data_IF_709306318704
#
_entry.id   IF_709306318704
#
_cell.length_a   1.000
_cell.length_b   1.000
_cell.length_c   1.000
_cell.angle_alpha   90.00
_cell.angle_beta   90.00
_cell.angle_gamma   90.00
#
_symmetry.space_group_name_H-M   'P 1'
#
loop_
_entity.id
_entity.type
_entity.pdbx_description
1 polymer ?
#
# COMPACT_ATOMS: atom_id res chain seq x y z
N UNK A 1 16.10 14.22 -34.60
CA UNK A 1 16.24 13.73 -33.51
C UNK A 1 14.68 12.41 -34.26
N UNK A 2 15.41 11.36 -33.93
CA UNK A 2 14.45 10.34 -33.66
C UNK A 2 13.39 10.03 -32.32
N UNK A 3 12.19 10.65 -32.67
CA UNK A 3 11.63 10.48 -31.44
C UNK A 3 11.70 8.94 -31.05
N UNK A 4 11.92 9.31 -29.18
CA UNK A 4 12.06 7.92 -28.73
C UNK A 4 10.74 7.34 -27.98
N UNK A 5 10.86 5.71 -28.52
CA UNK A 5 9.65 5.82 -28.09
C UNK A 5 9.52 5.01 -26.53
N UNK A 6 8.88 5.50 -25.08
CA UNK A 6 9.28 5.11 -24.15
C UNK A 6 8.16 4.38 -24.04
N UNK A 7 8.09 2.74 -23.39
CA UNK A 7 7.29 1.92 -22.52
C UNK A 7 7.58 2.40 -21.20
N UNK A 8 6.28 2.40 -20.52
CA UNK A 8 5.97 2.40 -18.86
C UNK A 8 5.54 1.17 -18.86
N UNK A 9 5.92 0.14 -18.57
CA UNK A 9 5.68 -0.99 -18.28
C UNK A 9 5.18 -1.54 -16.50
N UNK A 10 3.80 -1.75 -16.59
CA UNK A 10 3.85 -2.64 -15.01
C UNK A 10 3.64 -4.22 -15.50
N UNK A 11 4.40 -4.63 -14.46
CA UNK A 11 5.16 -6.22 -15.00
C UNK A 11 4.19 -7.31 -14.61
N UNK A 12 3.15 -6.90 -13.73
CA UNK A 12 2.11 -7.94 -13.36
C UNK A 12 2.68 -8.79 -12.32
N UNK A 13 2.05 -9.55 -11.34
CA UNK A 13 2.64 -10.32 -10.57
C UNK A 13 2.63 -12.24 -10.84
N UNK A 14 3.29 -12.63 -11.06
CA UNK A 14 3.11 -14.24 -11.41
C UNK A 14 3.01 -15.19 -9.96
N UNK A 15 3.40 -15.08 -9.06
CA UNK A 15 2.94 -15.52 -7.78
C UNK A 15 2.26 -14.58 -6.57
N UNK A 16 0.74 -14.99 -6.63
CA UNK A 16 0.24 -14.18 -5.61
C UNK A 16 -1.67 -14.67 -5.62
N UNK A 17 -2.06 -14.97 -4.47
CA UNK A 17 -3.64 -14.85 -4.71
C UNK A 17 -4.09 -13.84 -5.08
N UNK A 18 -5.27 -14.51 -5.35
CA UNK A 18 -6.22 -13.73 -6.35
C UNK A 18 -7.03 -12.80 -5.71
N UNK A 19 -6.34 -11.93 -5.23
CA UNK A 19 -6.81 -10.54 -4.69
C UNK A 19 -7.04 -9.19 -5.56
N UNK A 20 -8.18 -8.73 -5.57
CA UNK A 20 -8.25 -7.47 -6.74
C UNK A 20 -7.58 -6.67 -6.32
N UNK A 21 -7.21 -5.61 -6.98
CA UNK A 21 -6.76 -4.33 -6.60
C UNK A 21 -8.28 -3.42 -6.32
N UNK A 22 -7.97 -2.73 -5.26
CA UNK A 22 -8.74 -1.95 -4.22
C UNK A 22 -9.49 -1.12 -5.86
N UNK A 23 -8.28 -0.67 -6.22
CA UNK A 23 -8.87 0.52 -7.32
C UNK A 23 -8.87 -0.23 -9.36
N UNK A 24 -9.19 0.54 -9.99
CA UNK A 24 -9.83 0.31 -11.28
C UNK A 24 -7.97 0.43 -12.38
N UNK A 25 -7.46 1.33 -11.42
CA UNK A 25 -5.89 1.32 -11.94
C UNK A 25 -4.71 0.91 -11.08
N UNK A 26 -3.46 0.96 -11.85
CA UNK A 26 -2.71 1.23 -10.49
C UNK A 26 -2.12 2.84 -10.83
N UNK A 27 -2.77 2.92 -9.17
CA UNK A 27 -2.83 4.67 -9.61
C UNK A 27 -1.25 5.38 -9.62
N UNK A 28 0.19 4.36 -9.15
CA UNK A 28 1.45 5.17 -8.97
C UNK A 28 1.63 5.22 -10.82
N UNK A 29 0.97 4.44 -11.59
CA UNK A 29 1.45 4.44 -12.87
C UNK A 29 0.99 5.75 -13.28
N UNK A 30 -0.20 6.26 -13.04
CA UNK A 30 -0.57 7.43 -13.33
C UNK A 30 0.21 8.35 -13.15
N UNK A 31 0.87 8.78 -12.47
CA UNK A 31 1.86 9.96 -11.82
C UNK A 31 3.24 9.70 -12.83
N UNK A 32 3.19 8.43 -12.84
CA UNK A 32 4.44 8.14 -13.50
C UNK A 32 4.35 8.44 -15.12
N UNK A 33 3.34 8.14 -15.89
CA UNK A 33 2.75 8.41 -17.06
C UNK A 33 2.56 10.05 -17.37
N UNK A 34 1.69 10.38 -16.41
CA UNK A 34 1.70 12.19 -16.33
C UNK A 34 3.30 13.09 -16.41
N UNK A 35 3.95 12.53 -15.75
CA UNK A 35 5.21 13.07 -15.51
C UNK A 35 5.76 13.23 -16.78
N UNK A 36 6.37 11.46 -17.74
CA UNK A 36 6.50 11.04 -18.92
C UNK A 36 6.56 12.16 -19.80
N UNK A 37 5.10 12.17 -19.88
CA UNK A 37 3.96 12.81 -21.11
C UNK A 37 4.71 14.37 -21.49
N UNK A 38 5.31 14.95 -20.22
CA UNK A 38 5.96 16.50 -20.19
C UNK A 38 7.22 16.16 -20.72
N UNK A 39 7.78 15.54 -21.31
CA UNK A 39 9.19 15.11 -21.31
C UNK A 39 9.22 14.19 -23.18
N UNK A 40 8.76 13.06 -23.06
CA UNK A 40 8.39 12.24 -24.45
C UNK A 40 7.11 12.65 -25.36
N UNK A 41 6.86 12.91 -26.17
CA UNK A 41 6.47 12.78 -27.33
C UNK A 41 5.09 11.41 -27.16
N UNK A 42 5.67 10.36 -27.24
CA UNK A 42 5.23 9.31 -27.33
C UNK A 42 5.53 8.20 -25.94
N UNK A 43 4.80 8.37 -24.71
CA UNK A 43 4.34 7.47 -23.69
C UNK A 43 3.57 6.34 -23.86
N UNK A 44 3.61 5.14 -24.27
CA UNK A 44 2.66 4.06 -24.13
C UNK A 44 2.77 3.53 -22.81
N UNK A 45 1.83 3.28 -22.09
CA UNK A 45 1.57 2.36 -21.52
C UNK A 45 1.17 1.05 -21.27
N UNK A 46 1.83 -0.16 -20.97
CA UNK A 46 1.43 -1.39 -20.67
C UNK A 46 1.25 -2.21 -19.09
N UNK A 47 0.12 -2.21 -18.73
CA UNK A 47 -0.34 -2.55 -17.63
C UNK A 47 -0.45 -4.50 -18.12
N UNK A 48 0.50 -5.38 -17.64
CA UNK A 48 -0.03 -6.43 -17.91
C UNK A 48 -0.81 -7.18 -16.96
N UNK A 49 -1.00 -6.78 -16.04
CA UNK A 49 -2.16 -7.32 -14.61
C UNK A 49 -3.76 -6.78 -15.49
N UNK A 50 -3.65 -5.56 -16.03
CA UNK A 50 -4.68 -5.03 -16.52
C UNK A 50 -5.63 -5.82 -17.70
N UNK A 51 -4.20 -6.19 -18.38
CA UNK A 51 -4.65 -6.83 -19.96
C UNK A 51 -4.63 -8.16 -20.07
N UNK A 52 -3.68 -8.86 -19.28
CA UNK A 52 -3.87 -10.51 -19.27
C UNK A 52 -4.03 -11.43 -17.66
N UNK A 53 -4.68 -10.46 -16.83
CA UNK A 53 -5.05 -11.23 -15.31
C UNK A 53 -3.81 -11.56 -14.82
N UNK A 54 -4.08 -12.00 -13.81
CA UNK A 54 -2.67 -12.93 -12.75
C UNK A 54 -2.51 -14.50 -13.03
N UNK A 55 -1.89 -14.58 -13.88
CA UNK A 55 -1.76 -16.56 -14.06
C UNK A 55 -2.07 -17.44 -12.38
N UNK A 56 -2.84 -18.14 -12.49
CA UNK A 56 -2.89 -19.42 -11.03
C UNK A 56 -2.21 -20.54 -11.55
N UNK A 57 -2.10 -20.77 -12.73
CA UNK A 57 -0.62 -21.95 -12.46
C UNK A 57 0.40 -21.88 -13.11
N UNK A 58 1.27 -23.06 -13.36
CA UNK A 58 2.61 -22.84 -13.91
C UNK A 58 2.51 -22.82 -16.05
N UNK A 59 1.37 -23.51 -16.50
CA UNK A 59 1.03 -23.47 -17.83
C UNK A 59 0.56 -21.43 -17.91
N UNK A 60 -0.39 -21.19 -16.89
CA UNK A 60 -0.65 -19.46 -17.61
C UNK A 60 0.49 -18.52 -16.71
N UNK A 61 1.26 -19.06 -15.97
CA UNK A 61 2.79 -18.18 -15.74
C UNK A 61 3.05 -18.50 -17.08
N UNK A 62 3.64 -19.54 -17.61
CA UNK A 62 4.28 -19.45 -19.04
C UNK A 62 3.72 -18.36 -20.30
N UNK A 63 2.41 -18.97 -20.20
CA UNK A 63 1.65 -18.49 -21.18
C UNK A 63 1.72 -16.60 -21.11
N UNK A 64 1.87 -16.32 -20.03
CA UNK A 64 1.06 -15.01 -19.29
C UNK A 64 3.12 -14.69 -20.12
N UNK A 65 4.02 -15.09 -19.54
CA UNK A 65 5.27 -14.08 -19.67
C UNK A 65 5.48 -14.20 -21.26
N UNK A 66 5.24 -15.19 -21.74
CA UNK A 66 5.46 -15.58 -23.51
C UNK A 66 4.71 -14.10 -24.02
N UNK A 67 3.20 -14.48 -23.94
CA UNK A 67 2.61 -13.46 -24.84
C UNK A 67 3.08 -11.87 -23.98
N UNK A 68 2.99 -11.85 -22.84
CA UNK A 68 3.45 -10.20 -22.27
C UNK A 68 5.25 -9.65 -22.95
N UNK A 69 5.85 -11.09 -23.01
CA UNK A 69 7.29 -10.26 -23.81
C UNK A 69 6.75 -10.26 -25.56
N UNK A 70 6.05 -11.39 -26.18
CA UNK A 70 5.89 -10.60 -27.39
C UNK A 70 4.81 -9.44 -27.67
N UNK A 71 3.80 -8.68 -26.69
CA UNK A 71 3.33 -7.36 -26.70
C UNK A 71 4.33 -6.31 -26.71
N UNK A 72 5.31 -6.67 -25.79
CA UNK A 72 6.73 -5.39 -25.32
C UNK A 72 7.25 -5.30 -26.57
N UNK A 73 7.83 -6.60 -27.75
CA UNK A 73 9.05 -6.78 -28.42
C UNK A 73 7.93 -6.14 -29.78
N UNK A 74 6.47 -6.20 -29.83
CA UNK A 74 5.91 -5.58 -31.00
C UNK A 74 5.72 -3.83 -30.87
N UNK A 75 5.66 -3.34 -29.54
CA UNK A 75 5.56 -2.11 -29.32
C UNK A 75 7.15 -1.22 -29.62
N UNK A 76 8.21 -2.22 -29.87
CA UNK A 76 9.64 -2.22 -30.37
C UNK A 76 9.86 -0.55 -29.56
N UNK A 77 10.30 -0.28 -27.87
CA UNK A 77 10.49 0.44 -27.04
C UNK A 77 12.21 0.67 -27.15
N UNK A 78 12.03 2.07 -27.63
CA UNK A 78 13.79 2.23 -27.27
C UNK A 78 14.28 2.52 -25.99
N UNK A 79 13.14 2.83 -24.81
CA UNK A 79 13.34 2.99 -23.82
C UNK A 79 12.06 1.99 -23.12
N UNK A 80 12.53 1.27 -22.00
CA UNK A 80 11.53 0.66 -21.26
C UNK A 80 11.51 0.78 -19.21
N UNK A 81 10.58 1.47 -19.01
CA UNK A 81 10.41 1.67 -17.58
C UNK A 81 9.54 0.72 -17.67
N UNK A 82 10.20 -0.47 -16.58
CA UNK A 82 9.58 -1.26 -15.49
C UNK A 82 9.29 -0.61 -14.10
N UNK A 83 7.78 -0.52 -13.77
CA UNK A 83 7.38 -0.37 -12.27
C UNK A 83 7.39 -1.84 -11.70
N UNK A 84 8.51 -2.13 -10.78
CA UNK A 84 8.29 -2.98 -9.88
C UNK A 84 8.14 -2.15 -8.51
N UNK A 85 6.76 -1.84 -8.42
CA UNK A 85 6.01 -1.13 -7.38
C UNK A 85 6.14 -1.97 -6.07
N UNK A 86 6.31 -3.15 -5.94
CA UNK A 86 5.95 -4.17 -4.38
C UNK A 86 7.09 -5.41 -4.75
N UNK A 87 7.76 -5.94 -4.19
CA UNK A 87 8.45 -7.24 -4.44
C UNK A 87 7.62 -8.09 -4.68
N UNK A 88 6.33 -8.44 -5.02
CA UNK A 88 5.64 -9.18 -5.68
C UNK A 88 5.89 -9.02 -6.95
N UNK A 89 6.17 -7.84 -8.15
CA UNK A 89 6.47 -7.83 -9.19
C UNK A 89 8.15 -8.52 -9.50
N UNK A 90 8.81 -8.55 -8.73
CA UNK A 90 10.27 -8.65 -8.72
C UNK A 90 10.86 -9.90 -9.75
N UNK A 91 10.13 -11.20 -9.82
CA UNK A 91 9.99 -11.71 -10.39
C UNK A 91 10.20 -11.25 -12.02
N UNK A 92 8.45 -11.09 -11.94
CA UNK A 92 7.80 -10.92 -13.36
C UNK A 92 8.78 -9.38 -14.17
N UNK A 93 8.99 -8.69 -13.36
CA UNK A 93 9.94 -7.82 -13.88
C UNK A 93 11.55 -8.44 -14.31
N UNK A 94 11.90 -8.93 -13.71
CA UNK A 94 13.43 -9.46 -14.09
C UNK A 94 13.09 -10.42 -15.25
N UNK A 95 12.31 -11.55 -15.23
CA UNK A 95 11.73 -12.52 -16.44
C UNK A 95 11.77 -11.78 -17.76
N UNK A 96 11.06 -10.82 -17.42
CA UNK A 96 10.50 -9.78 -18.77
C UNK A 96 11.93 -9.48 -19.18
N UNK A 97 12.54 -8.56 -18.32
CA UNK A 97 13.70 -7.95 -18.71
C UNK A 97 14.53 -8.81 -19.03
N UNK A 98 14.78 -9.78 -18.53
CA UNK A 98 16.07 -10.56 -19.38
C UNK A 98 15.55 -11.47 -20.77
N UNK A 99 14.08 -11.08 -20.99
CA UNK A 99 13.30 -11.67 -22.45
C UNK A 99 13.93 -10.26 -23.23
N UNK A 100 13.69 -9.27 -23.07
CA UNK A 100 13.78 -8.56 -23.78
C UNK A 100 15.42 -8.04 -24.11
N UNK A 101 16.04 -8.20 -23.42
CA UNK A 101 17.71 -8.23 -23.52
C UNK A 101 18.18 -9.00 -24.30
N UNK A 102 17.62 -10.54 -24.61
CA UNK A 102 17.97 -11.27 -25.24
C UNK A 102 17.47 -10.86 -26.89
N UNK A 103 16.11 -10.40 -26.97
CA UNK A 103 15.47 -10.27 -27.89
C UNK A 103 16.36 -9.43 -28.75
N UNK A 104 16.20 -7.80 -27.66
CA UNK A 104 15.99 -6.82 -28.66
C UNK A 104 17.63 -5.78 -27.30
N UNK A 105 18.80 -6.10 -27.77
CA UNK A 105 19.86 -5.72 -26.40
C UNK A 105 20.16 -4.20 -26.41
N UNK A 106 19.52 -3.87 -27.72
CA UNK A 106 19.74 -1.76 -27.86
C UNK A 106 18.83 -1.08 -27.06
N UNK A 107 17.38 -2.11 -26.55
CA UNK A 107 16.47 -1.04 -25.86
C UNK A 107 16.98 -1.21 -24.52
N UNK A 108 17.22 -0.05 -23.28
CA UNK A 108 17.62 0.76 -22.74
C UNK A 108 15.95 0.19 -21.81
N UNK A 109 16.86 -0.68 -20.43
CA UNK A 109 15.68 -0.87 -19.60
C UNK A 109 16.39 -0.09 -18.20
N UNK A 110 14.93 0.59 -17.80
CA UNK A 110 15.30 1.41 -16.05
C UNK A 110 13.99 0.60 -15.50
N UNK A 111 14.54 -0.14 -13.98
CA UNK A 111 13.64 -0.36 -12.95
C UNK A 111 13.40 0.52 -11.89
N UNK A 112 11.85 1.20 -11.68
CA UNK A 112 11.73 2.08 -10.11
C UNK A 112 10.85 1.43 -9.67
N UNK A 113 10.12 2.14 -8.28
CA UNK A 113 9.37 1.57 -7.73
C UNK A 113 9.97 1.35 -6.39
N UNK A 114 8.94 0.92 -4.87
CA UNK A 114 9.61 0.46 -3.99
C UNK A 114 10.59 -0.68 -3.83
N UNK A 115 10.33 -1.44 -4.26
CA UNK A 115 11.02 -2.82 -4.23
C UNK A 115 12.84 -1.44 -5.14
N UNK A 116 13.31 -1.56 -6.04
CA UNK A 116 14.17 -0.96 -6.24
C UNK A 116 14.40 -0.13 -5.61
N UNK A 117 13.79 1.00 -4.90
CA UNK A 117 14.29 1.82 -3.59
C UNK A 117 14.85 1.12 -2.45
N UNK A 118 14.33 0.03 -1.98
CA UNK A 118 14.96 -0.92 -0.76
C UNK A 118 15.97 -1.60 -1.07
N UNK A 119 16.24 -2.28 -1.97
CA UNK A 119 16.77 -3.50 -2.42
C UNK A 119 17.62 -3.29 -4.25
N UNK A 120 18.06 -2.09 -4.01
CA UNK A 120 18.90 -1.80 -5.65
C UNK A 120 19.39 -2.81 -5.80
N UNK A 121 20.10 -3.98 -4.55
CA UNK A 121 21.22 -4.63 -5.41
C UNK A 121 20.58 -5.64 -5.55
N UNK A 122 19.25 -6.01 -5.94
CA UNK A 122 18.50 -7.28 -6.47
C UNK A 122 18.70 -6.82 -8.00
N UNK A 123 18.53 -5.47 -8.33
CA UNK A 123 18.57 -5.06 -9.65
C UNK A 123 20.25 -4.63 -10.39
N UNK A 124 21.03 -4.37 -9.18
CA UNK A 124 22.53 -4.38 -9.94
C UNK A 124 23.58 -4.98 -9.50
N UNK A 125 23.50 -6.38 -10.56
CA UNK A 125 24.63 -7.13 -10.20
C UNK A 125 25.38 -7.31 -11.71
N UNK A 126 26.62 -8.23 -12.04
CA UNK A 126 27.22 -8.40 -13.12
C UNK A 126 26.19 -9.09 -14.05
N UNK A 127 25.85 -8.60 -15.08
CA UNK A 127 24.81 -9.00 -16.53
C UNK A 127 23.22 -9.05 -15.45
N UNK A 128 23.04 -8.17 -15.01
CA UNK A 128 21.70 -7.32 -14.38
C UNK A 128 21.17 -7.19 -16.13
N UNK A 129 19.86 -7.24 -16.30
CA UNK A 129 19.08 -6.92 -17.60
C UNK A 129 18.81 -5.17 -17.43
N UNK A 130 19.08 -4.95 -15.93
CA UNK A 130 18.49 -3.64 -16.17
C UNK A 130 19.86 -2.92 -16.36
N UNK A 131 20.09 -1.55 -17.53
CA UNK A 131 20.70 -0.57 -17.45
C UNK A 131 20.76 0.63 -16.35
N UNK A 132 19.73 1.05 -15.56
CA UNK A 132 19.54 1.64 -14.69
C UNK A 132 18.36 1.31 -13.51
N UNK A 133 18.45 1.88 -12.09
CA UNK A 133 17.83 1.50 -11.15
C UNK A 133 17.48 2.95 -10.58
N UNK A 134 16.05 3.10 -10.35
CA UNK A 134 15.60 4.51 -10.50
C UNK A 134 15.40 4.03 -8.45
N UNK A 135 16.02 4.33 -7.91
CA UNK A 135 15.53 4.59 -6.33
C UNK A 135 15.18 5.91 -5.77
N UNK A 136 13.93 5.60 -5.40
CA UNK A 136 12.90 6.62 -5.12
C UNK A 136 12.31 7.09 -5.76
N UNK A 137 11.87 8.78 -6.32
CA UNK A 137 10.57 9.16 -6.66
C UNK A 137 11.48 9.12 -8.35
N UNK A 138 10.45 9.31 -9.13
CA UNK A 138 10.60 9.09 -11.04
C UNK A 138 11.96 10.08 -11.86
N UNK A 139 11.96 11.18 -10.80
CA UNK A 139 12.38 12.16 -11.59
C UNK A 139 13.89 12.03 -11.09
N UNK A 140 14.30 10.58 -10.47
CA UNK A 140 15.58 10.51 -10.12
C UNK A 140 16.35 10.16 -11.58
N UNK A 141 15.19 9.40 -12.37
CA UNK A 141 15.62 8.41 -13.21
C UNK A 141 16.03 9.62 -14.43
N UNK A 142 15.92 11.09 -14.21
CA UNK A 142 15.87 12.25 -15.36
C UNK A 142 17.15 12.33 -16.04
N UNK A 143 18.14 12.46 -15.07
CA UNK A 143 19.87 12.17 -16.19
C UNK A 143 19.60 11.08 -17.15
N UNK A 144 19.36 9.52 -16.56
CA UNK A 144 19.45 8.73 -17.41
C UNK A 144 18.53 8.36 -18.76
N UNK A 145 16.77 9.09 -18.45
CA UNK A 145 16.03 9.82 -19.53
C UNK A 145 16.49 10.81 -20.55
N UNK A 146 17.50 11.59 -20.21
CA UNK A 146 18.20 12.60 -20.97
C UNK A 146 16.65 13.46 -20.86
N UNK A 147 16.15 13.61 -19.73
CA UNK A 147 15.36 14.73 -18.77
C UNK A 147 16.25 15.92 -18.32
N UNK A 148 16.32 17.19 -18.91
CA UNK A 148 16.98 18.59 -17.75
C UNK A 148 16.00 18.77 -17.07
N UNK A 149 16.17 18.61 -15.84
CA UNK A 149 15.32 19.05 -14.56
C UNK A 149 15.38 20.51 -14.22
N UNK A 150 14.68 21.71 -14.11
CA UNK A 150 15.21 22.65 -13.93
C UNK A 150 15.54 22.67 -12.27
N UNK A 151 17.00 22.71 -11.76
CA UNK A 151 17.92 22.38 -10.71
C UNK A 151 16.49 23.08 -9.06
N UNK A 152 15.87 23.48 -9.21
CA UNK A 152 14.82 24.05 -7.86
C UNK A 152 13.40 23.45 -7.99
N UNK A 153 12.63 23.82 -9.17
CA UNK A 153 11.58 23.40 -9.27
C UNK A 153 11.20 22.13 -9.26
N UNK A 154 10.55 21.72 -8.27
CA UNK A 154 9.67 20.41 -7.82
C UNK A 154 10.41 18.99 -8.35
N UNK A 155 11.31 18.76 -7.78
CA UNK A 155 11.85 17.24 -7.15
C UNK A 155 11.20 16.88 -6.65
N UNK A 156 9.46 16.40 -6.39
CA UNK A 156 8.98 16.04 -5.13
C UNK A 156 7.91 15.14 -6.28
N UNK A 157 7.53 14.65 -5.24
CA UNK A 157 6.53 13.34 -5.90
C UNK A 157 4.97 14.14 -6.04
N UNK A 158 5.29 15.42 -6.37
CA UNK A 158 4.06 16.34 -7.07
C UNK A 158 4.32 17.35 -8.21
N UNK A 159 5.87 17.04 -8.87
CA UNK A 159 6.21 17.36 -9.97
C UNK A 159 5.41 17.27 -11.57
N UNK A 160 4.29 16.41 -11.06
CA UNK A 160 3.31 15.93 -12.00
C UNK A 160 2.44 15.74 -11.42
N UNK A 161 1.23 17.00 -11.78
CA UNK A 161 -0.23 16.63 -11.74
C UNK A 161 -0.37 15.24 -12.21
N UNK A 162 -1.17 14.30 -12.10
CA UNK A 162 -2.08 13.00 -12.58
C UNK A 162 -2.60 13.59 -13.09
N UNK A 163 -2.97 13.12 -13.86
CA UNK A 163 -4.15 12.95 -15.81
C UNK A 163 -4.68 11.60 -15.84
N UNK A 164 -5.81 11.55 -14.85
CA UNK A 164 -6.36 10.70 -14.48
C UNK A 164 -7.45 10.62 -15.98
N UNK A 165 -7.95 11.54 -16.68
CA UNK A 165 -8.45 11.26 -18.16
C UNK A 165 -8.05 10.95 -19.20
N UNK A 166 -6.51 11.64 -19.32
CA UNK A 166 -5.50 10.90 -20.20
C UNK A 166 -4.69 9.40 -20.55
N UNK A 167 -5.18 8.86 -18.97
CA UNK A 167 -4.73 7.53 -18.84
C UNK A 167 -5.21 6.30 -19.55
N UNK A 168 -4.42 5.39 -19.96
CA UNK A 168 -5.18 4.38 -20.71
C UNK A 168 -6.02 3.67 -20.35
N UNK A 169 -5.61 2.94 -19.20
CA UNK A 169 -6.54 2.23 -18.38
C UNK A 169 -7.50 2.99 -17.33
N UNK A 170 -7.81 3.92 -16.95
CA UNK A 170 -8.74 5.04 -16.37
C UNK A 170 -9.92 4.57 -16.80
N UNK A 171 -10.83 4.20 -16.12
CA UNK A 171 -11.79 3.88 -16.32
C UNK A 171 -13.29 4.53 -15.24
N UNK A 172 -14.25 4.76 -15.91
CA UNK A 172 -15.23 5.66 -15.35
C UNK A 172 -16.28 4.84 -14.54
N UNK A 173 -17.01 5.40 -13.52
CA UNK A 173 -18.10 4.79 -12.69
C UNK A 173 -17.08 3.82 -11.26
N UNK A 174 -15.88 3.55 -11.71
CA UNK A 174 -14.88 2.33 -10.88
C UNK A 174 -14.38 3.05 -9.63
N UNK A 175 -13.61 2.56 -8.37
CA UNK A 175 -13.17 3.10 -7.32
C UNK A 175 -11.85 3.97 -8.05
N UNK A 176 -11.39 5.17 -7.53
CA UNK A 176 -9.78 5.86 -8.13
C UNK A 176 -9.23 6.04 -7.11
N UNK A 177 -7.75 5.37 -7.12
CA UNK A 177 -6.72 5.77 -6.02
C UNK A 177 -6.16 7.12 -6.58
N UNK A 178 -6.08 7.73 -5.22
CA UNK A 178 -5.12 9.53 -5.45
C UNK A 178 -4.50 9.23 -4.35
N UNK A 179 -2.38 9.61 -4.54
CA UNK A 179 -2.16 9.96 -3.74
C UNK A 179 -2.34 12.00 -2.77
N UNK A 180 -2.67 12.62 -1.85
CA UNK A 180 -2.27 13.62 -1.13
C UNK A 180 -1.20 14.02 -0.68
N UNK A 181 -0.40 12.76 -0.01
CA UNK A 181 0.72 13.11 0.49
C UNK A 181 1.83 11.70 0.29
N UNK A 182 2.79 12.23 0.35
CA UNK A 182 4.10 10.99 0.19
C UNK A 182 4.50 10.54 1.59
N UNK A 183 4.79 9.47 1.73
CA UNK A 183 5.79 9.16 2.96
C UNK A 183 5.31 8.97 4.42
N UNK A 184 5.71 8.84 5.45
CA UNK A 184 5.47 8.64 6.50
C UNK A 184 6.41 9.21 8.05
N UNK A 185 6.37 10.24 9.03
CA UNK A 185 7.25 10.76 9.87
C UNK A 185 7.42 9.35 11.20
N UNK A 186 6.13 8.38 10.74
CA UNK A 186 6.28 7.80 12.15
C UNK A 186 7.55 6.06 12.11
N UNK A 187 7.72 5.40 13.03
CA UNK A 187 9.02 4.43 12.55
C UNK A 187 8.12 3.33 12.82
N UNK A 188 6.91 2.59 12.15
CA UNK A 188 6.63 1.55 12.92
C UNK A 188 7.47 -0.10 11.93
N UNK A 189 7.97 -0.61 12.58
CA UNK A 189 8.91 -1.49 12.44
C UNK A 189 8.57 -2.55 11.27
N UNK A 190 7.17 -2.80 11.36
CA UNK A 190 6.70 -3.44 10.05
C UNK A 190 6.80 -3.01 9.19
N UNK A 191 7.16 -1.61 9.01
CA UNK A 191 6.48 -0.59 7.38
C UNK A 191 7.42 -0.20 6.74
N UNK A 192 7.19 0.09 5.28
CA UNK A 192 8.37 0.55 4.73
C UNK A 192 8.62 2.01 4.46
N UNK A 193 7.61 2.85 4.48
CA UNK A 193 7.07 3.71 5.07
C UNK A 193 7.94 4.73 6.05
N UNK A 194 8.62 4.19 6.89
CA UNK A 194 8.91 4.91 7.91
C UNK A 194 10.39 5.51 7.94
N UNK A 195 10.73 5.42 7.11
CA UNK A 195 12.51 5.99 6.62
C UNK A 195 11.67 7.78 5.22
N UNK A 196 10.36 7.72 5.15
CA UNK A 196 10.50 8.98 4.37
C UNK A 196 9.76 10.42 5.10
N UNK A 197 10.19 11.14 4.31
CA UNK A 197 9.72 12.32 4.42
C UNK A 197 8.24 12.73 4.77
N UNK A 198 7.14 13.03 5.41
CA UNK A 198 5.70 13.55 4.52
C UNK A 198 5.56 14.53 3.89
N UNK A 199 5.42 14.52 2.97
CA UNK A 199 5.25 15.83 2.24
C UNK A 199 3.97 15.88 1.56
N UNK A 200 3.06 17.05 1.70
CA UNK A 200 1.83 17.14 1.22
C UNK A 200 1.74 17.47 0.03
N UNK A 201 0.53 17.26 -0.79
CA UNK A 201 -0.01 18.90 -1.78
C UNK A 201 -0.08 19.78 -1.12
N UNK A 202 -0.80 20.68 -1.58
CA UNK A 202 -0.83 21.91 -0.92
C UNK A 202 -2.09 21.62 -1.20
N UNK A 203 -2.95 21.95 -0.72
CA UNK A 203 -4.45 22.16 0.19
C UNK A 203 -5.54 22.55 -1.47
N UNK A 204 -5.26 23.85 -1.78
CA UNK A 204 -5.97 24.20 -3.04
C UNK A 204 -5.72 23.23 -4.33
N UNK A 205 -4.47 22.61 -4.24
CA UNK A 205 -4.20 21.21 -5.39
C UNK A 205 -4.65 20.38 -5.18
N UNK A 206 -4.73 19.64 -3.79
CA UNK A 206 -5.46 18.51 -3.62
C UNK A 206 -6.63 18.24 -4.03
N UNK A 207 -7.76 19.59 -3.88
CA UNK A 207 -9.28 19.68 -3.96
C UNK A 207 -9.54 19.76 -5.05
N UNK A 208 -8.30 20.86 -5.90
CA UNK A 208 -9.01 20.40 -7.37
C UNK A 208 -8.56 18.80 -8.05
N UNK A 209 -7.70 18.61 -7.44
CA UNK A 209 -7.45 17.41 -8.05
C UNK A 209 -8.92 16.73 -7.88
N UNK A 210 -9.07 16.38 -6.89
CA UNK A 210 -10.44 15.58 -6.30
C UNK A 210 -11.52 16.11 -7.42
N UNK A 211 -11.41 17.37 -7.23
CA UNK A 211 -13.04 17.77 -8.16
C UNK A 211 -12.30 17.12 -9.94
N UNK A 212 -11.42 17.35 -10.29
CA UNK A 212 -11.07 17.06 -11.72
C UNK A 212 -11.49 15.27 -11.86
N UNK A 213 -10.84 14.52 -11.08
CA UNK A 213 -11.27 13.27 -11.04
C UNK A 213 -12.90 13.13 -11.14
N UNK A 214 -13.25 13.46 -9.77
CA UNK A 214 -14.70 13.62 -10.02
C UNK A 214 -15.25 14.04 -11.53
N UNK A 215 -15.13 14.63 -11.82
CA UNK A 215 -15.77 15.34 -13.28
C UNK A 215 -15.08 14.82 -14.38
N UNK A 216 -13.91 14.12 -14.49
CA UNK A 216 -13.75 13.11 -15.50
C UNK A 216 -14.27 11.84 -15.86
N UNK A 217 -14.26 11.22 -14.30
CA UNK A 217 -14.05 9.81 -14.18
C UNK A 217 -15.42 9.48 -13.72
N UNK A 218 -15.84 10.32 -12.68
CA UNK A 218 -17.81 10.15 -12.04
C UNK A 218 -17.22 8.63 -10.98
N UNK A 219 -16.34 9.03 -10.22
CA UNK A 219 -16.22 7.63 -9.76
C UNK A 219 -17.18 7.50 -8.45
N UNK A 220 -17.26 6.11 -8.43
CA UNK A 220 -17.82 5.80 -7.00
C UNK A 220 -17.62 5.80 -5.80
N UNK A 221 -16.14 6.09 -5.64
CA UNK A 221 -15.29 6.49 -4.85
C UNK A 221 -13.53 6.97 -5.00
N UNK A 222 -13.72 7.64 -4.07
CA UNK A 222 -11.98 8.35 -4.28
C UNK A 222 -11.23 7.66 -3.23
N UNK A 223 -10.12 6.85 -3.12
CA UNK A 223 -9.48 6.19 -2.05
C UNK A 223 -7.94 7.25 -1.80
N UNK A 224 -7.81 7.84 -1.00
CA UNK A 224 -6.97 8.39 -0.61
C UNK A 224 -5.54 7.70 -0.07
N UNK A 225 -4.64 7.38 -1.20
CA UNK A 225 -3.68 6.00 -0.59
C UNK A 225 -2.40 6.66 -0.29
N UNK A 226 -2.91 7.74 0.47
CA UNK A 226 -2.00 8.19 1.50
C UNK A 226 -1.21 7.37 2.82
N UNK A 227 0.05 7.08 2.55
CA UNK A 227 0.79 6.53 3.94
C UNK A 227 -0.22 6.54 5.30
N UNK A 228 -0.04 7.79 5.49
CA UNK A 228 -0.59 8.30 6.36
C UNK A 228 -1.43 9.49 6.07
N UNK A 229 -2.97 9.50 5.78
CA UNK A 229 -3.27 10.84 5.79
C UNK A 229 -3.69 11.63 7.19
N UNK A 230 -3.21 12.95 6.68
CA UNK A 230 -3.61 14.16 7.31
C UNK A 230 -2.98 14.35 8.67
N UNK A 231 -1.42 13.72 8.73
CA UNK A 231 -0.67 14.10 9.97
C UNK A 231 -0.71 15.21 10.13
N UNK A 232 -0.34 16.27 9.28
CA UNK A 232 -0.29 17.79 9.52
C UNK A 232 -1.83 18.45 10.44
N UNK A 233 -2.15 18.58 11.62
CA UNK A 233 -3.20 19.00 11.42
C UNK A 233 -4.24 20.09 10.97
N UNK A 234 -2.75 21.61 10.30
CA UNK A 234 -3.39 22.27 10.38
C UNK A 234 -4.02 22.00 8.56
N UNK A 235 -2.70 21.33 7.42
CA UNK A 235 -3.07 20.79 6.68
C UNK A 235 -4.29 19.95 6.42
N UNK A 236 -4.68 19.38 7.39
CA UNK A 236 -5.63 18.21 7.49
C UNK A 236 -6.96 19.00 7.95
N UNK A 237 -6.94 20.21 9.00
CA UNK A 237 -8.51 20.72 9.13
C UNK A 237 -9.06 21.64 7.94
N UNK A 238 -7.54 22.29 7.44
CA UNK A 238 -8.08 23.20 5.75
C UNK A 238 -8.44 22.26 4.71
N UNK A 239 -8.24 21.07 4.83
CA UNK A 239 -8.62 20.13 3.66
C UNK A 239 -9.86 19.51 3.97
N UNK A 240 -10.43 19.14 5.19
CA UNK A 240 -11.72 19.12 5.33
C UNK A 240 -12.57 19.40 5.18
N UNK A 241 -12.47 20.55 5.38
CA UNK A 241 -13.24 22.15 5.58
C UNK A 241 -13.51 22.61 3.55
N UNK A 242 -12.20 22.24 3.28
CA UNK A 242 -12.59 22.35 1.50
C UNK A 242 -13.42 21.45 1.12
N UNK A 243 -12.56 20.27 1.19
CA UNK A 243 -13.64 19.33 1.18
C UNK A 243 -15.02 19.35 1.09
N UNK A 244 -15.94 19.54 2.41
CA UNK A 244 -17.35 19.75 2.53
C UNK A 244 -17.40 21.10 1.84
N UNK A 245 -16.82 21.61 1.47
CA UNK A 245 -17.29 23.34 1.11
C UNK A 245 -17.55 22.85 -0.26
N UNK A 246 -16.72 22.11 -1.20
CA UNK A 246 -16.97 22.07 -2.71
C UNK A 246 -17.81 20.99 -2.88
N UNK A 247 -18.68 20.03 -1.71
CA UNK A 247 -20.13 19.34 -2.24
C UNK A 247 -19.18 18.10 -2.92
N UNK A 248 -19.19 16.86 -2.60
CA UNK A 248 -18.81 15.75 -3.83
C UNK A 248 -19.98 15.02 -3.93
N UNK A 249 -20.25 14.02 -4.86
CA UNK A 249 -21.36 12.77 -5.40
C UNK A 249 -20.42 12.12 -4.89
N UNK A 250 -19.16 11.62 -4.92
CA UNK A 250 -18.89 10.53 -4.39
C UNK A 250 -18.51 10.15 -3.29
N UNK A 251 -17.86 9.14 -2.93
CA UNK A 251 -17.74 8.46 -1.50
C UNK A 251 -16.02 8.69 -1.73
N UNK A 252 -15.32 8.69 -0.31
CA UNK A 252 -14.35 8.70 0.35
C UNK A 252 -13.64 7.60 1.17
N UNK A 253 -12.69 7.32 0.71
CA UNK A 253 -12.30 5.99 1.42
C UNK A 253 -10.65 6.84 1.81
N UNK A 254 -10.20 6.62 2.89
CA UNK A 254 -9.07 7.32 4.17
C UNK A 254 -8.29 6.07 4.70
N UNK A 255 -7.06 6.37 4.39
CA UNK A 255 -6.21 5.35 5.70
C UNK A 255 -5.28 6.22 6.77
N UNK A 256 -5.60 6.41 7.74
CA UNK A 256 -4.66 6.96 8.94
C UNK A 256 -4.72 6.46 10.04
N UNK A 257 -3.91 6.59 11.13
CA UNK A 257 -3.58 6.42 12.52
C UNK A 257 -4.88 7.02 13.29
N UNK A 258 -5.46 5.56 14.51
CA UNK A 258 -6.61 5.76 15.30
C UNK A 258 -6.35 7.22 16.12
N UNK A 259 -4.97 8.18 16.64
CA UNK A 259 -4.44 8.94 17.23
C UNK A 259 -4.23 10.08 16.11
N UNK A 260 -4.27 10.48 15.28
CA UNK A 260 -4.44 11.47 14.30
C UNK A 260 -6.14 12.35 14.40
N UNK A 261 -6.84 11.70 14.13
CA UNK A 261 -8.07 12.47 13.66
C UNK A 261 -8.88 12.64 15.51
N UNK A 262 -8.91 14.23 15.34
CA UNK A 262 -9.66 14.93 16.80
C UNK A 262 -11.34 14.73 16.49
N UNK A 263 -12.02 15.13 17.22
CA UNK A 263 -13.64 15.43 17.17
C UNK A 263 -14.44 15.83 16.30
N UNK A 264 -13.56 17.32 15.68
CA UNK A 264 -13.90 18.22 15.05
C UNK A 264 -13.65 17.70 13.59
N UNK A 265 -12.53 17.12 13.38
CA UNK A 265 -12.48 16.50 12.32
C UNK A 265 -13.42 15.20 11.56
N UNK A 266 -13.79 14.67 12.65
CA UNK A 266 -14.83 13.24 12.49
C UNK A 266 -16.50 13.93 12.09
N UNK A 267 -16.33 15.51 12.81
CA UNK A 267 -18.14 15.72 12.48
C UNK A 267 -17.61 16.48 10.86
N UNK A 268 -16.60 16.97 10.39
CA UNK A 268 -16.07 17.27 9.61
C UNK A 268 -16.66 16.18 7.82
N UNK A 269 -15.97 15.11 8.89
CA UNK A 269 -15.87 13.79 7.84
C UNK A 269 -17.39 13.06 7.60
N UNK A 270 -18.34 13.21 8.72
CA UNK A 270 -19.40 12.77 9.02
C UNK A 270 -20.54 13.81 7.46
N UNK A 271 -19.90 14.93 6.92
CA UNK A 271 -20.83 15.63 6.47
C UNK A 271 -20.41 15.21 4.93
N UNK A 272 -19.29 14.20 4.68
CA UNK A 272 -19.31 13.38 3.44
C UNK A 272 -19.43 12.04 3.36
N UNK A 273 -19.93 11.44 1.84
CA UNK A 273 -19.64 10.01 2.15
C UNK A 273 -18.14 9.48 2.18
N UNK A 274 -17.71 8.60 3.64
CA UNK A 274 -16.84 8.66 4.19
C UNK A 274 -16.48 7.10 4.86
N UNK A 275 -15.46 6.60 4.49
CA UNK A 275 -14.98 5.18 5.07
C UNK A 275 -13.48 5.21 5.71
N UNK A 276 -13.09 5.19 6.91
CA UNK A 276 -12.08 5.24 7.50
C UNK A 276 -11.51 4.05 7.93
N UNK A 277 -9.91 3.47 7.05
CA UNK A 277 -9.26 2.87 7.42
C UNK A 277 -8.52 2.82 8.90
N UNK A 278 -8.43 2.29 9.79
CA UNK A 278 -7.41 2.56 11.16
C UNK A 278 -6.14 1.37 10.99
N UNK A 279 -5.28 1.71 11.15
CA UNK A 279 -4.00 0.95 11.31
C UNK A 279 -3.51 1.06 13.20
N UNK A 280 -4.41 -0.32 13.51
CA UNK A 280 -4.33 0.11 14.87
C UNK A 280 -3.32 -1.18 15.59
N UNK A 281 -2.98 -2.36 14.23
CA UNK A 281 -1.75 -3.09 14.20
C UNK A 281 -2.14 -4.13 15.44
N UNK A 282 -2.69 -4.15 16.56
CA UNK A 282 -2.35 -4.91 17.93
C UNK A 282 -3.35 -4.29 19.15
N UNK A 283 -4.26 -5.09 19.90
CA UNK A 283 -4.33 -4.95 21.22
C UNK A 283 -3.96 -4.56 22.34
N UNK A 284 -2.33 -5.48 22.12
CA UNK A 284 -1.53 -5.33 23.08
C UNK A 284 -0.35 -3.93 22.87
N UNK A 285 -0.50 -3.88 24.59
CA UNK A 285 0.27 -2.69 25.06
C UNK A 285 1.92 -3.51 24.37
N UNK A 286 2.03 -4.21 24.96
CA UNK A 286 3.48 -5.14 24.58
C UNK A 286 3.70 -4.95 23.10
N UNK A 287 2.72 -5.20 22.26
CA UNK A 287 2.93 -5.83 20.76
C UNK A 287 3.10 -4.71 20.13
N UNK A 288 2.09 -3.23 20.35
CA UNK A 288 2.46 -2.10 20.24
C UNK A 288 4.04 -1.30 20.23
N UNK A 289 4.24 -1.12 21.69
CA UNK A 289 6.10 -1.31 21.82
C UNK A 289 6.81 -1.65 20.58
N UNK A 290 7.01 -3.48 20.32
CA UNK A 290 7.35 -3.86 19.51
C UNK A 290 7.51 -3.63 18.40
N UNK A 291 6.41 -3.51 18.02
CA UNK A 291 6.09 -3.05 16.64
C UNK A 291 6.49 -1.59 16.58
N UNK A 292 7.03 -0.73 17.56
CA UNK A 292 7.14 0.68 17.70
C UNK A 292 6.29 1.77 17.19
N UNK A 293 4.77 0.83 17.32
CA UNK A 293 3.72 1.86 16.73
C UNK A 293 3.45 3.06 17.31
N UNK A 294 3.36 2.92 18.97
CA UNK A 294 3.41 4.26 20.07
C UNK A 294 4.48 4.00 21.39
N UNK A 295 4.92 4.89 21.61
CA UNK A 295 5.53 4.73 23.11
C UNK A 295 4.51 4.93 24.37
N UNK A 296 3.30 5.28 23.93
CA UNK A 296 2.05 5.18 24.74
C UNK A 296 1.53 4.25 24.65
N UNK A 297 1.38 2.82 24.51
CA UNK A 297 0.21 2.20 23.90
C UNK A 297 -1.28 2.25 24.81
N UNK A 298 -1.27 2.44 26.02
CA UNK A 298 -2.04 2.57 26.86
C UNK A 298 -3.43 3.67 26.32
N UNK A 299 -2.64 4.53 26.38
CA UNK A 299 -3.68 6.25 25.59
C UNK A 299 -3.56 5.95 24.00
N UNK A 300 -2.70 5.22 23.32
CA UNK A 300 -2.86 5.17 21.73
C UNK A 300 -4.65 3.87 21.74
N UNK A 301 -4.73 3.27 22.54
CA UNK A 301 -5.74 2.30 22.72
C UNK A 301 -6.98 2.93 23.12
N UNK A 302 -7.10 3.97 24.42
CA UNK A 302 -7.99 4.58 24.40
C UNK A 302 -8.42 5.25 23.26
N UNK A 303 -7.42 6.32 22.89
CA UNK A 303 -7.84 7.10 21.79
C UNK A 303 -8.21 6.35 20.79
N UNK A 304 -8.69 5.47 20.03
CA UNK A 304 -9.04 4.14 19.53
C UNK A 304 -10.62 3.84 19.43
N UNK A 305 -10.31 3.83 21.11
CA UNK A 305 -11.86 2.91 21.71
C UNK A 305 -13.09 4.49 21.51
N UNK A 306 -12.66 5.70 22.24
CA UNK A 306 -13.04 6.87 21.49
C UNK A 306 -13.04 7.39 20.37
N UNK A 307 -12.44 7.52 19.21
CA UNK A 307 -12.26 7.95 18.25
C UNK A 307 -13.66 6.41 17.55
N UNK A 308 -13.70 5.17 17.98
CA UNK A 308 -14.62 4.42 17.57
C UNK A 308 -15.94 4.74 17.74
N UNK A 309 -15.97 5.34 19.12
CA UNK A 309 -17.27 5.47 19.17
C UNK A 309 -18.17 6.70 18.67
N UNK A 310 -16.99 7.62 18.62
CA UNK A 310 -17.65 9.25 18.01
C UNK A 310 -17.78 8.49 16.32
N UNK A 311 -17.01 7.80 15.44
CA UNK A 311 -17.33 7.48 14.53
C UNK A 311 -18.85 6.50 14.42
N UNK A 312 -18.92 5.68 15.02
CA UNK A 312 -20.42 5.13 15.19
C UNK A 312 -21.37 5.99 15.88
N UNK A 313 -21.47 6.87 16.48
CA UNK A 313 -22.77 8.02 17.09
C UNK A 313 -22.91 8.49 15.76
N UNK A 314 -21.62 9.21 14.68
CA UNK A 314 -21.67 9.96 13.62
C UNK A 314 -22.14 9.08 12.09
N UNK A 315 -22.09 7.55 12.43
CA UNK A 315 -22.56 6.90 11.49
C UNK A 315 -21.30 6.24 10.44
N UNK A 316 -20.43 6.74 10.72
CA UNK A 316 -19.05 6.60 9.76
C UNK A 316 -19.16 5.18 9.66
N UNK A 317 -18.49 4.66 8.68
CA UNK A 317 -17.66 3.45 8.72
C UNK A 317 -16.56 3.34 9.12
N UNK A 318 -15.75 2.15 9.85
CA UNK A 318 -14.57 2.15 9.99
C UNK A 318 -14.06 0.79 10.33
N UNK A 319 -12.86 0.45 9.41
CA UNK A 319 -12.08 -0.83 10.39
C UNK A 319 -11.23 -0.48 10.65
N UNK A 320 -10.32 -1.43 11.75
CA UNK A 320 -9.28 -1.27 13.03
C UNK A 320 -8.46 -2.65 11.94
N UNK A 321 -7.36 -2.46 11.83
CA UNK A 321 -6.68 -3.46 10.64
C UNK A 321 -5.57 -3.63 12.19
N UNK A 322 -5.59 -5.10 12.09
CA UNK A 322 -4.67 -5.84 12.94
C UNK A 322 -3.47 -6.68 12.46
N UNK A 323 -2.45 -6.78 12.98
CA UNK A 323 -1.12 -7.77 12.45
C UNK A 323 -0.76 -8.57 13.17
N UNK A 324 -1.04 -10.15 13.04
CA UNK A 324 -0.84 -10.90 13.72
C UNK A 324 0.65 -11.61 13.44
N UNK A 325 1.01 -12.74 14.15
CA UNK A 325 2.78 -13.01 13.67
C UNK A 325 3.75 -12.62 13.41
N UNK A 326 3.62 -10.86 14.11
CA UNK A 326 4.85 -10.01 14.20
C UNK A 326 5.66 -10.41 15.40
N UNK A 327 6.93 -10.83 14.75
CA UNK A 327 8.34 -10.88 15.73
C UNK A 327 8.30 -10.54 17.00
N UNK A 328 8.08 -11.18 17.89
CA UNK A 328 7.99 -10.83 19.52
C UNK A 328 6.93 -11.17 19.76
N UNK A 329 5.84 -11.34 18.97
CA UNK A 329 4.43 -12.51 19.35
C UNK A 329 4.35 -13.33 20.19
N UNK A 330 3.94 -13.45 21.13
CA UNK A 330 3.79 -14.59 22.08
C UNK A 330 2.31 -14.64 23.09
N UNK A 331 2.29 -16.20 23.57
CA UNK A 331 1.07 -16.05 24.85
C UNK A 331 0.81 -15.03 25.59
N UNK A 332 1.45 -14.32 26.05
CA UNK A 332 1.21 -12.80 27.07
C UNK A 332 0.68 -12.07 25.94
N UNK A 333 1.51 -11.73 25.05
CA UNK A 333 0.48 -10.85 24.22
C UNK A 333 -0.55 -11.10 23.24
N UNK A 334 -1.10 -12.22 23.37
CA UNK A 334 -2.39 -12.84 23.12
C UNK A 334 -3.16 -12.12 23.83
N UNK A 335 -2.83 -12.90 24.72
CA UNK A 335 -3.68 -13.01 26.23
C UNK A 335 -3.97 -11.24 26.88
N UNK A 336 -3.13 -10.07 26.25
CA UNK A 336 -3.41 -8.91 26.39
C UNK A 336 -4.24 -8.28 25.53
N UNK A 337 -4.13 -8.94 24.19
CA UNK A 337 -4.78 -8.37 23.54
C UNK A 337 -6.46 -8.94 23.60
N UNK A 338 -6.40 -10.50 23.80
CA UNK A 338 -8.11 -11.10 24.04
C UNK A 338 -8.44 -10.43 25.30
N UNK A 339 -7.81 -9.77 26.28
CA UNK A 339 -8.44 -8.90 27.67
C UNK A 339 -8.76 -7.72 27.26
N UNK A 340 -7.88 -7.03 26.44
CA UNK A 340 -8.44 -5.52 25.71
C UNK A 340 -9.75 -5.85 24.53
N UNK A 341 -10.15 -6.68 24.01
CA UNK A 341 -11.44 -6.92 23.06
C UNK A 341 -12.37 -7.05 24.20
N UNK A 342 -12.16 -8.49 25.10
CA UNK A 342 -13.06 -9.19 26.32
C UNK A 342 -13.84 -7.60 26.68
N UNK A 343 -12.83 -6.59 27.45
CA UNK A 343 -12.97 -5.43 28.61
C UNK A 343 -13.48 -3.65 27.47
N UNK A 344 -13.11 -3.72 26.73
CA UNK A 344 -13.15 -2.69 26.12
C UNK A 344 -13.83 -2.65 24.46
N UNK A 345 -13.28 -3.54 23.95
CA UNK A 345 -13.92 -3.78 22.33
C UNK A 345 -15.34 -3.98 22.30
N UNK A 346 -15.54 -4.98 22.55
CA UNK A 346 -16.92 -5.86 23.15
C UNK A 346 -17.93 -4.61 23.41
N UNK A 347 -18.14 -4.62 24.98
CA UNK A 347 -18.57 -3.93 25.58
C UNK A 347 -19.13 -2.15 25.06
N UNK A 348 -17.81 -1.61 24.77
CA UNK A 348 -17.99 -0.02 24.46
C UNK A 348 -18.24 0.22 22.83
N UNK A 349 -18.34 -0.88 21.79
CA UNK A 349 -18.29 -0.73 20.26
C UNK A 349 -19.34 -1.76 19.67
N UNK A 350 -19.79 -2.31 20.27
CA UNK A 350 -21.03 -3.16 19.87
C UNK A 350 -21.66 -2.46 19.15
N UNK A 351 -22.28 -3.23 18.06
CA UNK A 351 -23.80 -2.17 17.73
C UNK A 351 -23.30 -1.33 16.97
N UNK A 352 -22.21 -0.63 16.67
CA UNK A 352 -21.45 0.27 16.18
C UNK A 352 -20.97 0.01 15.08
N UNK A 353 -20.66 0.67 13.85
CA UNK A 353 -20.14 1.41 12.37
C UNK A 353 -18.24 0.37 12.40
N UNK A 354 -17.68 -0.20 13.21
CA UNK A 354 -16.97 -0.54 13.15
C UNK A 354 -16.55 -2.23 12.65
N UNK A 355 -15.91 -2.37 11.88
CA UNK A 355 -15.22 -3.63 11.48
C UNK A 355 -13.96 -4.02 12.08
N UNK A 356 -13.14 -5.20 12.81
CA UNK A 356 -12.12 -5.81 12.91
C UNK A 356 -11.44 -6.03 11.33
N UNK A 357 -10.33 -5.82 10.69
CA UNK A 357 -9.27 -6.72 10.03
C UNK A 357 -8.60 -7.07 10.49
N UNK A 358 -8.13 -8.58 9.70
CA UNK A 358 -6.80 -9.27 10.51
C UNK A 358 -6.21 -9.43 9.45
N UNK A 359 -4.81 -9.34 9.49
CA UNK A 359 -3.91 -10.08 8.68
C UNK A 359 -2.63 -10.65 9.56
N UNK A 360 -2.17 -11.92 8.49
CA UNK A 360 -0.43 -12.19 9.54
C UNK A 360 0.26 -11.41 8.61
N UNK A 361 1.40 -11.06 9.98
CA UNK A 361 2.83 -10.03 9.47
C UNK A 361 3.30 -10.66 8.17
N UNK A 362 3.87 -9.54 7.05
CA UNK A 362 4.33 -10.65 5.99
C UNK A 362 5.58 -9.60 6.33
N UNK A 363 6.69 -10.27 6.03
CA UNK A 363 8.37 -9.81 5.93
C UNK A 363 8.22 -8.81 4.72
N UNK A 364 8.39 -7.97 4.71
CA UNK A 364 9.13 -6.56 3.09
C UNK A 364 10.74 -6.24 3.32
N UNK A 365 11.38 -6.17 2.63
CA UNK A 365 12.73 -5.71 2.24
C UNK A 365 12.02 -4.39 3.01
N UNK A 366 12.62 -3.62 3.28
CA UNK A 366 13.20 -1.97 3.42
C UNK A 366 12.37 -1.57 5.06
N UNK A 367 11.82 -2.87 6.13
CA UNK A 367 11.34 -2.74 7.00
C UNK A 367 12.36 -2.90 7.66
N UNK A 368 12.18 -2.29 8.78
CA UNK A 368 12.96 -2.11 10.53
C UNK A 368 13.00 -3.53 10.81
N UNK A 369 11.76 -4.30 11.02
CA UNK A 369 11.85 -6.22 11.34
C UNK A 369 12.61 -6.82 9.84
N UNK A 370 12.83 -6.60 8.75
CA UNK A 370 13.83 -6.98 8.20
C UNK A 370 15.32 -6.84 8.06
N UNK A 371 15.19 -5.43 8.52
CA UNK A 371 16.96 -5.27 8.87
C UNK A 371 17.58 -5.54 10.18
N UNK A 372 16.92 -5.92 10.90
CA UNK A 372 17.06 -6.55 12.16
C UNK A 372 16.53 -7.75 12.39
N UNK A 373 16.67 -8.68 11.53
CA UNK A 373 16.07 -10.10 11.55
C UNK A 373 17.05 -11.09 12.29
N UNK A 374 18.25 -10.82 12.51
CA UNK A 374 19.38 -11.55 13.90
C UNK A 374 19.10 -10.81 15.27
N UNK A 375 18.10 -9.81 15.27
CA UNK A 375 18.80 -9.07 16.77
C UNK A 375 17.53 -9.69 16.85
N UNK A 376 16.48 -10.02 16.17
CA UNK A 376 14.87 -10.59 16.81
C UNK A 376 14.98 -12.01 16.92
N UNK A 377 15.91 -12.69 15.98
CA UNK A 377 16.28 -13.86 16.21
C UNK A 377 16.86 -14.30 17.76
N UNK A 378 17.80 -13.13 18.26
CA UNK A 378 18.71 -13.21 19.39
C UNK A 378 17.43 -12.90 20.30
N UNK A 379 16.06 -11.75 20.12
CA UNK A 379 15.75 -11.55 21.54
C UNK A 379 14.54 -12.36 21.54
N UNK A 380 14.03 -13.19 20.73
CA UNK A 380 13.06 -13.66 20.33
C UNK A 380 12.14 -14.59 20.03
N UNK A 381 14.06 -15.14 19.36
CA UNK A 381 13.95 -16.58 19.07
C UNK A 381 13.32 -16.21 17.17
N UNK A 382 12.82 -15.44 16.50
CA UNK A 382 11.85 -15.21 15.65
C UNK A 382 13.30 -15.39 14.61
N UNK A 383 12.59 -16.49 13.33
CA UNK A 383 13.29 -17.09 12.57
C UNK A 383 12.49 -16.99 11.17
N UNK A 384 12.63 -16.34 9.50
CA UNK A 384 12.24 -16.16 8.84
C UNK A 384 12.63 -17.69 7.97
N UNK A 385 11.68 -18.06 6.97
CA UNK A 385 12.49 -19.69 6.40
C UNK A 385 12.42 -19.04 5.20
N UNK A 386 12.16 -18.04 4.36
CA UNK A 386 12.17 -17.11 3.13
C UNK A 386 12.47 -15.71 3.51
N UNK A 387 13.68 -15.56 3.46
CA UNK A 387 13.65 -13.85 4.06
C UNK A 387 13.67 -13.13 2.38
N UNK A 388 14.42 -13.89 1.80
CA UNK A 388 14.33 -13.43 0.59
C UNK A 388 13.38 -13.84 -0.80
N UNK A 389 12.12 -13.99 -0.09
CA UNK A 389 11.05 -14.65 -0.55
C UNK A 389 10.09 -14.29 -1.97
N UNK A 390 10.96 -13.27 -2.48
CA UNK A 390 10.54 -12.35 -3.63
C UNK A 390 11.58 -13.27 -5.09
N UNK A 391 12.48 -14.08 -4.21
CA UNK A 391 13.35 -14.27 -5.43
C UNK A 391 13.40 -15.40 -5.66
N UNK A 392 11.85 -16.11 -4.87
CA UNK A 392 12.01 -17.53 -4.63
C UNK A 392 10.75 -18.15 -5.86
N UNK A 393 10.09 -18.78 -6.37
CA UNK A 393 9.13 -19.29 -7.16
C UNK A 393 8.18 -19.81 -6.17
N UNK A 394 6.64 -19.93 -6.09
CA UNK A 394 5.64 -20.31 -4.99
C UNK A 394 4.63 -18.92 -5.31
N UNK A 395 3.81 -19.59 -4.32
CA UNK A 395 3.47 -18.52 -3.86
C UNK A 395 3.92 -17.52 -2.38
N UNK A 396 4.12 -16.25 -3.09
CA UNK A 396 5.07 -15.54 -2.11
C UNK A 396 4.32 -14.78 -1.43
N UNK A 397 3.05 -14.35 -1.49
CA UNK A 397 2.41 -13.91 -0.37
C UNK A 397 2.14 -14.40 1.22
N UNK A 398 2.59 -15.99 0.69
CA UNK A 398 2.23 -16.94 1.69
C UNK A 398 3.89 -17.74 2.31
N UNK A 399 5.00 -17.55 1.57
CA UNK A 399 6.03 -17.59 1.93
C UNK A 399 6.69 -15.99 2.54
N UNK A 400 6.23 -14.83 2.17
CA UNK A 400 6.58 -13.36 2.92
C UNK A 400 6.10 -13.73 4.24
N UNK A 401 4.86 -14.38 4.61
CA UNK A 401 4.70 -15.11 6.03
C UNK A 401 4.94 -15.94 6.43
N UNK A 402 6.10 -16.68 5.71
CA UNK A 402 6.56 -17.48 6.87
C UNK A 402 7.65 -17.40 7.48
N UNK A 403 7.14 -16.84 8.42
CA UNK A 403 8.09 -15.98 9.77
C UNK A 403 7.34 -16.86 10.75
N UNK A 404 8.53 -17.56 11.91
CA UNK A 404 8.06 -17.52 13.36
C UNK A 404 8.57 -16.64 14.63
N UNK A 405 7.19 -16.31 14.64
CA UNK A 405 7.31 -14.42 15.70
C UNK A 405 8.36 -15.15 16.87
N UNK A 406 8.15 -16.00 17.44
CA UNK A 406 8.95 -15.90 18.71
C UNK A 406 9.11 -17.98 19.03
N UNK A 407 9.95 -17.94 20.22
CA UNK A 407 10.26 -19.50 20.35
C UNK A 407 9.78 -18.94 22.34
N UNK A 408 9.50 -20.41 22.68
CA UNK A 408 9.52 -20.63 24.14
C UNK A 408 10.53 -20.55 24.95
N UNK A 409 10.97 -20.78 26.16
CA UNK A 409 12.20 -20.73 27.08
C UNK A 409 12.39 -22.47 26.26
N UNK A 410 11.68 -23.74 26.05
CA UNK A 410 12.06 -24.42 25.31
C UNK A 410 12.20 -24.50 24.22
N UNK A 411 12.54 -23.79 23.27
CA UNK A 411 12.60 -23.12 21.83
C UNK A 411 11.68 -23.97 21.23
N UNK A 412 10.42 -24.34 21.52
CA UNK A 412 8.90 -24.63 20.90
C UNK A 412 8.93 -23.20 19.96
N UNK A 413 8.20 -23.06 18.91
CA UNK A 413 7.60 -21.81 17.84
C UNK A 413 6.25 -21.65 18.16
N UNK A 414 6.18 -20.47 18.59
CA UNK A 414 5.03 -19.64 18.64
C UNK A 414 4.41 -19.17 17.31
N UNK A 415 3.76 -19.38 16.85
CA UNK A 415 2.24 -19.41 15.49
C UNK A 415 1.45 -19.27 15.80
N UNK A 416 0.62 -18.37 15.57
CA UNK A 416 -1.14 -18.50 15.78
C UNK A 416 -1.47 -18.76 14.53
N UNK A 417 -2.24 -19.75 14.66
CA UNK A 417 -2.81 -20.32 13.31
C UNK A 417 -4.19 -19.82 12.59
N UNK A 418 -4.51 -19.24 11.70
CA UNK A 418 -5.06 -18.63 10.92
C UNK A 418 -6.60 -18.93 11.67
N UNK A 419 -7.57 -20.19 12.38
CA UNK A 419 -8.21 -20.42 12.51
C UNK A 419 -8.43 -19.62 14.27
N UNK A 420 -7.13 -19.33 15.18
CA UNK A 420 -7.14 -18.72 16.33
C UNK A 420 -7.20 -16.89 16.00
N UNK A 421 -7.15 -16.53 15.05
CA UNK A 421 -6.75 -15.37 14.54
C UNK A 421 -8.01 -14.32 14.07
N UNK A 422 -8.64 -15.84 12.91
CA UNK A 422 -10.33 -14.85 12.53
C UNK A 422 -11.25 -15.28 13.15
N UNK A 423 -11.08 -16.78 14.13
CA UNK A 423 -12.40 -17.05 14.93
C UNK A 423 -13.14 -15.94 15.51
N UNK A 424 -12.56 -15.88 16.43
CA UNK A 424 -13.21 -14.64 17.01
C UNK A 424 -13.37 -13.24 16.99
N UNK A 425 -12.85 -12.89 15.68
CA UNK A 425 -12.87 -12.00 14.85
C UNK A 425 -13.67 -11.61 13.89
N UNK A 426 -14.47 -13.04 13.61
CA UNK A 426 -15.26 -13.63 12.53
C UNK A 426 -16.80 -13.12 13.15
N UNK A 427 -16.35 -13.68 14.84
CA UNK A 427 -17.76 -13.91 15.68
C UNK A 427 -18.13 -12.56 15.88
N UNK A 428 -17.13 -12.23 16.54
CA UNK A 428 -17.24 -10.22 16.84
C UNK A 428 -18.01 -9.13 15.94
N UNK A 429 -17.34 -9.38 14.34
CA UNK A 429 -17.71 -8.65 13.38
C UNK A 429 -19.46 -9.06 13.09
N UNK A 430 -19.38 -10.61 13.60
CA UNK A 430 -21.70 -10.77 12.88
C UNK A 430 -22.33 -9.98 14.35
N UNK A 431 -21.58 -9.65 15.07
CA UNK A 431 -22.35 -9.65 16.60
C UNK A 431 -22.40 -7.94 16.43
N UNK A 432 -21.17 -7.43 15.70
CA UNK A 432 -21.68 -6.38 15.30
C UNK A 432 -23.03 -5.55 13.74
N UNK A 433 -22.80 -6.78 12.77
CA UNK A 433 -23.54 -6.92 12.41
C UNK A 433 -25.10 -7.15 11.92
N UNK A 434 -25.24 -8.01 13.33
CA UNK A 434 -26.72 -8.30 14.20
C UNK A 434 -27.36 -7.03 14.62
N UNK A 435 -26.53 -6.57 15.81
CA UNK A 435 -27.22 -5.36 16.55
C UNK A 435 -27.61 -3.87 15.16
N UNK A 436 -26.52 -3.82 14.19
CA UNK A 436 -27.07 -3.11 13.41
C UNK A 436 -28.44 -3.18 12.44
N UNK A 437 -28.98 -4.55 12.49
CA UNK A 437 -30.01 -4.83 11.80
C UNK A 437 -31.19 -4.81 12.29
N UNK A 438 -31.37 -5.39 14.04
CA UNK A 438 -32.12 -4.65 15.37
C UNK A 438 -32.13 -3.56 15.50
N UNK A 439 -31.60 -2.25 14.76
CA UNK A 439 -31.51 -0.82 15.82
C UNK A 439 -32.40 -0.56 14.06
N UNK A 440 -31.89 -0.76 12.94
CA UNK A 440 -32.57 -0.11 11.98
C UNK A 440 -34.46 -0.53 11.60
N UNK A 441 -34.58 -1.56 12.70
CA UNK A 441 -36.35 -2.10 12.71
C UNK A 441 -36.79 -1.41 13.85
N UNK A 442 -36.26 -0.71 14.28
CA UNK A 442 -36.84 0.50 15.52
C UNK A 442 -36.88 1.47 14.91
#
# INVERSE_FOLDING_TARGET
>A
MKTRRLLLLYPGVLFAPSWGNATEENTHLVYCYAFLRRFFEEVTVLDLEAECGRPRNEEERRRFLDGALGRILSLEPDLLAVSCWSSLNYLSARRLAEGIRRERPQTKILVGGYHPTFRKEDFRYPGSPFDYVAAGEIERAAPFLGIDLPTKAAVGPWAAKPDFASYPYARRGGPVGVFLSTGCPYRCAYCMEYRRRWTPVPVPEALRTLAEIEQGLSPRAIMILDACFGRDPTWRKDFLKGLVEQGHCCGFWIQTRSDLLDDDDLEQLARVAVRIDLGVESFSPTMLRIMRKTAAPDRYLERFVSLSRKCSALGIEHDAYLIFNHPGESEKTVREHERFMERRVLPELAGGTLTIRSGTFSLFPGSAVYDSLPLLAERFGTTAEHPEWWKEEGDHLALSRSVIPSRDHRGRPFVLSPRRIAGPIAELNRSFRGARESSSRR
#
